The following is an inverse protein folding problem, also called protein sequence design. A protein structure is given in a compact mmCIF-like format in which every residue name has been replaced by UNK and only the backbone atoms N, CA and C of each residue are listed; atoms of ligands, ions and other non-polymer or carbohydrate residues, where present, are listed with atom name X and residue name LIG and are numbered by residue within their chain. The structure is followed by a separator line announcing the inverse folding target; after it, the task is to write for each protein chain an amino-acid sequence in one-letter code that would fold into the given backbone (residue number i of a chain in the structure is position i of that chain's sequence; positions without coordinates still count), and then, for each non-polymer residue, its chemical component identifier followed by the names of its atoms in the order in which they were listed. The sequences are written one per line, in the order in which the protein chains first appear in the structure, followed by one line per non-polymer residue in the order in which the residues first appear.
data_IF_605852255542
#
_entry.id   IF_605852255542
#
_cell.length_a   1.000
_cell.length_b   1.000
_cell.length_c   1.000
_cell.angle_alpha   90.00
_cell.angle_beta   90.00
_cell.angle_gamma   90.00
#
_symmetry.space_group_name_H-M   'P 1'
#
loop_
_entity.id
_entity.type
_entity.pdbx_description
1 polymer ?
#
# COMPACT_ATOMS: atom_id res chain seq x y z
N UNK A 1 -28.48 6.73 -12.53
CA UNK A 1 -27.82 8.27 -12.02
C UNK A 1 -26.98 7.46 -10.92
N UNK A 2 -25.62 6.87 -11.27
CA UNK A 2 -25.06 6.57 -10.03
C UNK A 2 -23.52 7.31 -9.39
N UNK A 3 -24.19 7.40 -8.08
CA UNK A 3 -22.32 8.03 -7.46
C UNK A 3 -21.42 6.88 -7.20
N UNK A 4 -21.00 6.03 -8.27
CA UNK A 4 -19.82 5.83 -7.18
C UNK A 4 -18.51 6.34 -7.42
N UNK A 5 -18.71 7.36 -6.69
CA UNK A 5 -17.69 8.08 -6.45
C UNK A 5 -16.17 7.15 -5.94
N UNK A 6 -15.51 5.74 -6.60
CA UNK A 6 -14.67 5.16 -6.50
C UNK A 6 -13.32 5.90 -5.81
N UNK A 7 -13.52 6.14 -4.28
CA UNK A 7 -12.65 6.61 -3.35
C UNK A 7 -11.16 5.70 -3.46
N UNK A 8 -10.68 6.30 -4.87
CA UNK A 8 -9.21 5.22 -4.96
C UNK A 8 -8.58 6.32 -3.91
N UNK A 9 -8.67 5.92 -2.50
CA UNK A 9 -7.64 6.64 -1.59
C UNK A 9 -6.17 4.86 -1.42
N UNK A 10 -4.98 5.57 -1.86
CA UNK A 10 -3.54 5.32 -1.52
C UNK A 10 -2.66 5.09 -1.91
N UNK A 11 -2.61 6.33 -3.11
CA UNK A 11 -1.38 6.90 -3.15
C UNK A 11 0.08 6.54 -2.52
N UNK A 12 0.31 5.46 -2.07
CA UNK A 12 1.26 5.80 -0.50
C UNK A 12 3.16 5.63 -1.05
N UNK A 13 3.09 6.64 -2.18
CA UNK A 13 4.38 6.85 -2.61
C UNK A 13 5.84 6.27 -2.85
N UNK A 14 6.60 6.27 -3.80
CA UNK A 14 7.61 6.03 -4.50
C UNK A 14 8.48 5.84 -3.18
N UNK A 15 8.85 5.03 -2.93
CA UNK A 15 10.63 4.85 -2.31
C UNK A 15 11.68 5.43 -3.18
N UNK A 16 12.55 6.67 -3.70
CA UNK A 16 13.55 7.19 -4.34
C UNK A 16 14.96 6.45 -2.99
N UNK A 17 15.65 5.05 -3.38
CA UNK A 17 17.18 5.31 -3.03
C UNK A 17 17.97 5.51 -3.45
N UNK A 18 18.54 6.55 -3.40
CA UNK A 18 19.93 7.14 -4.16
C UNK A 18 21.14 5.94 -3.34
N UNK A 19 21.50 4.77 -4.56
CA UNK A 19 22.69 4.63 -4.07
C UNK A 19 23.86 4.90 -4.64
N UNK A 20 24.79 5.79 -4.10
CA UNK A 20 25.84 6.32 -4.84
C UNK A 20 26.41 5.46 -5.43
N UNK A 21 26.96 5.92 -6.71
CA UNK A 21 27.71 4.73 -7.28
C UNK A 21 28.50 3.73 -6.88
N UNK A 22 28.58 2.62 -7.13
CA UNK A 22 29.58 1.06 -6.71
C UNK A 22 29.21 0.33 -8.13
N UNK A 23 30.02 -0.35 -8.03
CA UNK A 23 29.82 -1.61 -9.55
C UNK A 23 28.65 -2.65 -9.30
N UNK A 24 28.08 -2.21 -10.36
CA UNK A 24 27.14 -2.86 -10.77
C UNK A 24 27.07 -4.78 -11.22
N UNK A 25 26.75 -5.58 -10.48
CA UNK A 25 26.79 -7.09 -10.63
C UNK A 25 25.04 -7.19 -11.11
N UNK A 26 24.70 -7.79 -11.79
CA UNK A 26 23.57 -8.14 -12.88
C UNK A 26 22.94 -9.11 -11.91
N UNK A 27 21.71 -8.58 -11.17
CA UNK A 27 20.88 -9.99 -11.10
C UNK A 27 20.08 -9.77 -11.43
N UNK A 28 19.37 -11.45 -12.25
CA UNK A 28 18.36 -12.12 -12.97
C UNK A 28 17.37 -10.92 -12.80
N UNK A 29 16.70 -10.46 -14.34
CA UNK A 29 15.79 -10.23 -14.09
C UNK A 29 13.90 -11.21 -13.12
N UNK A 30 13.52 -10.40 -12.05
CA UNK A 30 12.52 -10.47 -12.01
C UNK A 30 11.19 -10.02 -12.60
N UNK A 31 10.64 -11.30 -13.16
CA UNK A 31 9.56 -10.77 -14.22
C UNK A 31 8.57 -9.67 -13.80
N UNK A 32 8.22 -8.52 -14.31
CA UNK A 32 7.87 -7.63 -14.52
C UNK A 32 6.04 -7.64 -14.53
N UNK A 33 5.97 -8.66 -14.44
CA UNK A 33 4.50 -9.29 -14.48
C UNK A 33 3.54 -8.39 -12.99
N UNK A 34 2.41 -7.13 -13.18
CA UNK A 34 1.65 -7.09 -12.24
C UNK A 34 0.64 -8.36 -11.97
N UNK A 35 0.88 -8.33 -10.42
CA UNK A 35 0.37 -8.93 -9.43
C UNK A 35 -1.00 -8.33 -8.82
N UNK A 36 -1.65 -9.43 -8.52
CA UNK A 36 -3.17 -9.31 -8.71
C UNK A 36 -3.21 -10.41 -7.48
N UNK A 37 -3.52 -9.47 -5.93
CA UNK A 37 -3.78 -9.94 -5.10
C UNK A 37 -5.45 -9.43 -4.22
N UNK A 38 -5.98 -10.85 -3.49
CA UNK A 38 -6.94 -10.45 -2.92
C UNK A 38 -6.92 -10.78 -2.08
N UNK A 39 -7.34 -9.42 -0.80
CA UNK A 39 -7.90 -9.80 0.64
C UNK A 39 -9.44 -10.04 1.38
N UNK A 40 -10.03 -11.28 1.52
CA UNK A 40 -11.43 -11.40 2.09
C UNK A 40 -11.26 -10.58 3.41
N UNK A 41 -11.69 -9.34 4.38
CA UNK A 41 -11.42 -9.84 5.63
C UNK A 41 -12.58 -10.20 6.32
N UNK A 42 -12.61 -10.30 7.66
CA UNK A 42 -13.90 -11.16 8.33
C UNK A 42 -15.09 -10.51 8.26
N UNK A 43 -16.43 -10.99 8.20
CA UNK A 43 -17.29 -10.36 8.87
C UNK A 43 -17.05 -9.41 10.02
N UNK A 44 -18.02 -8.17 10.02
CA UNK A 44 -17.81 -7.33 11.28
C UNK A 44 -18.80 -7.59 12.43
N UNK A 45 -19.04 -7.04 13.52
CA UNK A 45 -19.51 -7.23 14.33
C UNK A 45 -21.15 -7.27 13.81
N UNK A 46 -21.62 -5.95 13.04
CA UNK A 46 -22.61 -5.36 12.61
C UNK A 46 -23.27 -6.30 11.68
N UNK A 47 -22.37 -6.86 10.55
CA UNK A 47 -23.05 -7.87 9.81
C UNK A 47 -23.32 -9.67 10.55
N UNK A 48 -22.42 -9.61 11.46
CA UNK A 48 -23.14 -10.64 12.12
C UNK A 48 -24.24 -10.72 13.33
N UNK A 49 -23.98 -9.64 13.57
CA UNK A 49 -25.84 -9.24 14.28
C UNK A 49 -27.14 -9.29 13.51
N UNK A 50 -26.55 -8.76 12.45
CA UNK A 50 -27.71 -8.60 11.15
C UNK A 50 -27.74 -9.91 10.63
N UNK A 51 -27.31 -10.90 10.93
CA UNK A 51 -27.24 -12.62 10.16
C UNK A 51 -26.89 -12.86 8.76
N UNK A 52 -25.84 -11.69 8.75
CA UNK A 52 -25.31 -11.65 6.96
C UNK A 52 -24.41 -12.61 7.19
N UNK A 53 -24.53 -13.70 6.16
CA UNK A 53 -23.61 -14.70 5.63
C UNK A 53 -22.36 -14.70 4.42
N UNK A 54 -21.60 -15.12 4.96
CA UNK A 54 -20.46 -15.08 3.73
C UNK A 54 -20.23 -15.65 2.70
N UNK A 55 -20.80 -14.43 1.26
CA UNK A 55 -20.76 -15.19 0.23
C UNK A 55 -19.74 -15.41 -0.59
N UNK A 56 -17.97 -14.97 -0.36
CA UNK A 56 -16.99 -15.22 -0.74
C UNK A 56 -16.56 -16.63 0.19
N UNK A 57 -16.36 -17.43 -0.84
CA UNK A 57 -15.20 -18.39 0.03
C UNK A 57 -13.80 -18.45 -0.64
N UNK A 58 -12.73 -18.37 -0.05
CA UNK A 58 -11.31 -18.54 -0.02
C UNK A 58 -10.46 -19.81 -0.15
N UNK A 59 -9.75 -20.25 -1.39
CA UNK A 59 -9.42 -21.15 -1.26
C UNK A 59 -7.59 -20.40 -1.48
N UNK A 60 -6.83 -20.34 -0.42
CA UNK A 60 -5.40 -19.56 -0.11
C UNK A 60 -5.06 -21.00 -1.05
N UNK A 61 -5.00 -21.80 -1.15
CA UNK A 61 -3.58 -23.05 -1.27
C UNK A 61 -3.84 -22.66 -3.10
N UNK A 62 -5.03 -22.82 -3.79
CA UNK A 62 -5.36 -22.74 -5.36
C UNK A 62 -5.14 -20.94 -5.79
N UNK A 63 -5.64 -20.70 -5.12
CA UNK A 63 -5.22 -18.83 -5.29
C UNK A 63 -6.68 -18.32 -5.81
N UNK A 64 -7.30 -18.93 -5.57
CA UNK A 64 -8.62 -18.54 -5.82
C UNK A 64 -9.77 -18.23 -5.16
N UNK A 65 -10.67 -17.55 -5.19
CA UNK A 65 -12.42 -16.97 -4.80
C UNK A 65 -13.48 -17.60 -5.48
N UNK A 66 -14.43 -17.90 -4.50
CA UNK A 66 -15.46 -18.38 -5.14
C UNK A 66 -17.10 -16.91 -4.65
N UNK A 67 -17.53 -16.59 -5.24
CA UNK A 67 -18.58 -15.70 -5.37
C UNK A 67 -19.69 -16.69 -5.72
N UNK A 68 -20.90 -16.26 -4.17
CA UNK A 68 -22.09 -17.15 -3.96
C UNK A 68 -23.13 -16.94 -4.21
N UNK A 69 -24.24 -16.63 -5.20
CA UNK A 69 -25.45 -15.63 -5.07
C UNK A 69 -26.68 -16.40 -4.25
N UNK A 70 -26.04 -15.99 -2.90
CA UNK A 70 -27.15 -16.45 -1.76
C UNK A 70 -28.49 -16.56 -1.78
N UNK A 71 -29.09 -15.58 -2.44
CA UNK A 71 -30.50 -15.35 -2.97
C UNK A 71 -30.53 -16.51 -3.73
N UNK A 72 -29.80 -16.56 -4.92
CA UNK A 72 -30.11 -17.56 -6.29
C UNK A 72 -29.56 -18.87 -5.27
N UNK A 73 -29.75 -19.84 -5.47
CA UNK A 73 -28.77 -20.56 -4.50
C UNK A 73 -28.46 -22.28 -6.18
N UNK A 74 -29.39 -21.47 -6.95
CA UNK A 74 -29.40 -22.64 -8.15
C UNK A 74 -28.83 -22.06 -9.42
N UNK A 75 -28.26 -20.59 -9.13
CA UNK A 75 -27.50 -20.00 -10.31
C UNK A 75 -25.91 -20.79 -9.52
N UNK A 76 -25.06 -21.31 -10.98
CA UNK A 76 -23.76 -21.88 -10.37
C UNK A 76 -23.01 -20.54 -9.74
N UNK A 77 -21.82 -20.82 -8.86
CA UNK A 77 -21.12 -19.48 -8.10
C UNK A 77 -20.15 -19.28 -8.95
N UNK A 78 -19.53 -18.20 -8.80
CA UNK A 78 -18.46 -17.09 -9.93
C UNK A 78 -17.12 -17.66 -9.37
N UNK A 79 -16.04 -18.70 -9.77
CA UNK A 79 -15.01 -18.23 -9.48
C UNK A 79 -13.52 -17.62 -10.57
N UNK A 80 -12.90 -17.28 -9.42
CA UNK A 80 -11.78 -16.06 -10.08
C UNK A 80 -10.57 -16.89 -9.49
N UNK A 81 -9.55 -16.79 -10.17
CA UNK A 81 -7.93 -16.97 -10.02
C UNK A 81 -6.78 -16.24 -10.23
N UNK A 82 -6.14 -15.53 -8.94
CA UNK A 82 -5.48 -14.65 -8.61
C UNK A 82 -4.22 -15.06 -8.31
N UNK A 83 -2.87 -14.35 -8.17
CA UNK A 83 -1.66 -14.39 -7.93
C UNK A 83 -1.08 -15.04 -6.60
N UNK A 84 -2.44 -14.66 -5.47
CA UNK A 84 -2.31 -14.71 -4.06
C UNK A 84 -3.86 -14.52 -3.92
N UNK A 85 -4.63 -15.10 -2.60
CA UNK A 85 -5.64 -15.05 -2.09
C UNK A 85 -5.40 -15.09 -0.78
N UNK A 86 -5.80 -14.10 -0.32
CA UNK A 86 -5.96 -14.24 1.55
C UNK A 86 -7.50 -14.19 2.52
N UNK A 87 -7.59 -14.95 3.14
CA UNK A 87 -8.85 -15.58 4.28
C UNK A 87 -8.74 -14.43 5.03
N UNK A 88 -10.04 -14.48 5.89
CA UNK A 88 -10.30 -13.60 6.69
C UNK A 88 -9.30 -13.89 8.19
N UNK A 89 -9.13 -14.88 8.51
CA UNK A 89 -7.62 -15.54 9.19
C UNK A 89 -6.26 -14.87 8.99
N UNK A 90 -6.12 -14.39 7.79
CA UNK A 90 -4.58 -14.47 7.12
C UNK A 90 -3.89 -12.98 8.22
N UNK A 91 -2.66 -13.02 8.49
CA UNK A 91 -2.04 -12.18 9.10
C UNK A 91 -1.72 -11.43 8.33
N UNK A 92 -1.56 -9.57 8.94
CA UNK A 92 -0.52 -8.49 8.49
C UNK A 92 0.64 -9.32 7.93
N UNK A 93 1.77 -10.13 9.06
CA UNK A 93 2.85 -9.85 8.24
C UNK A 93 3.22 -11.02 7.50
N UNK A 94 2.11 -11.96 7.36
CA UNK A 94 1.92 -12.91 6.40
C UNK A 94 1.47 -12.15 4.55
N UNK A 95 0.48 -11.48 4.81
CA UNK A 95 0.12 -10.45 3.87
C UNK A 95 1.41 -9.66 3.33
N UNK A 96 1.81 -9.09 4.18
CA UNK A 96 3.66 -8.46 4.01
C UNK A 96 4.25 -9.24 2.77
N UNK A 97 4.63 -10.35 3.71
CA UNK A 97 5.55 -11.27 3.07
C UNK A 97 5.37 -11.73 1.69
N UNK A 98 4.43 -11.89 1.55
CA UNK A 98 3.80 -12.89 0.04
C UNK A 98 3.31 -11.86 -0.75
N UNK A 99 3.28 -10.18 -0.44
CA UNK A 99 2.62 -9.47 -1.45
C UNK A 99 4.06 -8.09 -1.37
N UNK A 100 4.09 -7.52 -0.27
CA UNK A 100 4.68 -6.23 -0.28
C UNK A 100 6.57 -6.46 -0.45
N UNK A 101 6.72 -7.72 0.32
CA UNK A 101 8.36 -7.68 1.01
C UNK A 101 9.02 -8.30 -0.18
N UNK A 102 9.01 -8.81 -1.72
CA UNK A 102 9.52 -8.47 -3.05
C UNK A 102 9.88 -7.37 -3.66
N UNK A 103 8.64 -6.49 -3.17
CA UNK A 103 8.59 -5.19 -4.02
C UNK A 103 9.38 -4.60 -3.18
N UNK A 104 9.78 -4.31 -1.60
CA UNK A 104 11.05 -3.56 -1.00
C UNK A 104 12.05 -4.20 -1.29
N UNK A 105 11.78 -5.38 -1.38
CA UNK A 105 13.59 -5.91 -2.01
C UNK A 105 14.13 -4.74 -3.28
N UNK A 106 13.28 -5.44 -4.25
CA UNK A 106 13.64 -4.61 -6.06
C UNK A 106 14.06 -3.47 -5.44
N UNK A 107 12.96 -2.79 -4.28
CA UNK A 107 13.33 -0.97 -4.14
C UNK A 107 15.03 -0.99 -4.03
N UNK A 108 15.08 -1.67 -2.54
CA UNK A 108 16.86 -1.78 -2.24
C UNK A 108 17.75 -1.94 -2.96
N UNK A 109 17.18 -3.25 -4.29
CA UNK A 109 18.02 -2.62 -5.55
C UNK A 109 18.12 -2.09 -6.35
N UNK A 110 17.15 -0.91 -6.20
CA UNK A 110 17.45 0.66 -6.91
C UNK A 110 16.14 0.41 -7.75
N UNK A 111 15.37 -0.36 -7.69
CA UNK A 111 14.29 0.06 -8.90
C UNK A 111 12.95 0.52 -8.10
N UNK A 112 11.81 0.80 -8.98
CA UNK A 112 10.80 1.58 -8.71
C UNK A 112 10.11 -0.06 -8.07
N UNK A 113 9.13 0.57 -7.26
CA UNK A 113 8.03 -0.63 -6.99
C UNK A 113 6.68 0.26 -6.44
N UNK A 114 5.76 -0.16 -6.45
CA UNK A 114 4.13 0.60 -6.40
C UNK A 114 2.96 -0.77 -6.03
N UNK A 115 2.48 -0.02 -5.08
CA UNK A 115 1.30 -1.23 -4.27
C UNK A 115 0.14 -0.59 -3.97
N UNK A 116 -0.92 -0.63 -4.92
CA UNK A 116 -1.97 -0.13 -4.69
C UNK A 116 -3.37 -1.02 -3.61
N UNK A 117 -4.14 -0.47 -3.00
CA UNK A 117 -4.92 -1.21 -2.46
C UNK A 117 -6.46 -0.95 -2.77
N UNK A 118 -6.92 -1.50 -3.42
CA UNK A 118 -8.55 -1.16 -3.94
C UNK A 118 -9.70 -2.13 -3.78
N UNK A 119 -10.84 -1.06 -3.95
CA UNK A 119 -12.25 -1.85 -3.06
C UNK A 119 -12.89 -1.09 -2.92
N UNK A 120 -14.45 -1.76 -1.84
CA UNK A 120 -15.66 -0.30 -1.89
C UNK A 120 -14.93 0.33 -0.27
N UNK A 121 -15.63 0.67 0.05
CA UNK A 121 -15.38 1.35 1.42
C UNK A 121 -15.82 0.27 2.49
N UNK A 122 -15.26 0.44 3.53
CA UNK A 122 -15.00 -0.43 4.53
C UNK A 122 -14.54 -2.13 4.71
N UNK A 123 -14.26 -2.35 3.12
CA UNK A 123 -13.56 -3.75 2.68
C UNK A 123 -12.33 -3.55 3.24
N UNK A 124 -11.39 -3.02 4.45
CA UNK A 124 -9.87 -2.67 4.74
C UNK A 124 -8.97 -2.70 3.66
N UNK A 125 -9.09 -1.40 3.27
CA UNK A 125 -7.95 -0.98 2.45
C UNK A 125 -7.08 -0.23 3.69
N UNK A 126 -7.31 0.37 3.80
CA UNK A 126 -6.62 0.88 5.03
C UNK A 126 -6.02 0.17 6.15
N UNK A 127 -6.68 -0.76 6.68
CA UNK A 127 -6.15 -1.81 7.44
C UNK A 127 -5.43 -2.78 7.08
N UNK A 128 -5.48 -3.20 5.60
CA UNK A 128 -4.24 -3.74 5.08
C UNK A 128 -2.70 -2.74 4.90
N UNK A 129 -2.73 -1.62 4.19
CA UNK A 129 -1.89 -0.54 4.44
C UNK A 129 -1.53 0.18 5.64
N UNK A 130 -1.87 0.42 6.39
CA UNK A 130 -1.64 1.10 7.45
C UNK A 130 -1.75 0.06 8.95
N UNK A 131 -2.88 -0.71 8.86
CA UNK A 131 -3.10 -1.30 10.38
C UNK A 131 -3.56 -0.69 11.20
N UNK A 132 -3.31 -1.27 12.51
CA UNK A 132 -3.61 -0.50 13.58
C UNK A 132 -2.33 -0.17 14.43
N UNK A 133 -1.69 0.90 14.70
CA UNK A 133 -0.51 1.12 15.01
C UNK A 133 -0.22 0.74 16.14
N UNK A 134 -1.46 0.89 17.09
CA UNK A 134 -1.14 0.33 18.77
C UNK A 134 -0.30 -0.87 18.70
N UNK A 135 -0.66 -1.77 17.68
CA UNK A 135 -0.59 -3.02 17.85
C UNK A 135 0.22 -3.63 16.96
N UNK A 136 1.73 -4.28 17.63
CA UNK A 136 2.75 -4.53 16.70
C UNK A 136 2.15 -5.70 15.53
N UNK A 137 0.90 -6.77 15.55
CA UNK A 137 0.71 -8.05 14.97
C UNK A 137 0.04 -7.33 13.87
N UNK A 138 -0.51 -6.21 14.13
CA UNK A 138 -1.94 -6.00 13.29
C UNK A 138 -1.30 -4.38 12.17
N UNK A 139 -0.10 -4.12 12.31
CA UNK A 139 0.81 -3.25 11.46
C UNK A 139 0.68 -3.92 10.03
N UNK A 140 0.77 -2.99 9.31
CA UNK A 140 0.08 -3.53 7.62
C UNK A 140 1.50 -3.05 6.96
N UNK A 141 1.31 -2.83 5.44
CA UNK A 141 2.32 -2.96 4.46
C UNK A 141 2.99 -1.77 4.70
N UNK A 142 2.37 -0.86 5.08
CA UNK A 142 3.27 0.72 4.99
C UNK A 142 4.62 0.83 6.16
N UNK A 143 4.06 0.78 7.57
CA UNK A 143 5.02 0.19 9.05
C UNK A 143 6.06 -1.24 8.42
N UNK A 144 5.84 -2.19 7.73
CA UNK A 144 6.81 -2.99 7.94
C UNK A 144 7.15 -3.09 6.57
N UNK A 145 7.28 -2.37 5.67
CA UNK A 145 7.78 -1.77 4.41
C UNK A 145 9.25 -0.81 5.08
N UNK A 146 8.68 0.03 5.82
CA UNK A 146 9.84 0.74 7.15
C UNK A 146 10.89 0.02 7.77
N UNK A 147 9.82 -0.55 8.71
CA UNK A 147 10.80 -1.70 9.51
C UNK A 147 11.63 -2.19 8.39
N UNK A 148 11.14 -3.29 7.42
CA UNK A 148 12.02 -3.62 6.63
C UNK A 148 13.42 -2.74 5.76
N UNK A 149 13.19 -1.75 5.19
CA UNK A 149 14.15 -0.67 5.13
C UNK A 149 15.04 -0.53 5.99
N UNK A 150 15.04 0.10 6.98
CA UNK A 150 15.16 0.50 8.07
C UNK A 150 16.57 -0.85 8.46
N UNK A 151 15.86 -2.11 8.88
CA UNK A 151 16.58 -3.12 8.99
C UNK A 151 17.95 -3.13 7.91
N UNK A 152 17.14 -3.32 7.12
CA UNK A 152 18.56 -3.66 5.68
C UNK A 152 19.55 -2.36 5.64
N UNK A 153 19.38 -1.24 5.75
CA UNK A 153 19.86 0.11 6.02
C UNK A 153 20.98 -0.30 7.04
N UNK A 154 20.32 -0.79 8.56
CA UNK A 154 21.25 -0.66 9.64
C UNK A 154 22.34 -1.86 9.77
N UNK A 155 21.84 -3.09 8.63
CA UNK A 155 22.89 -3.94 8.43
C UNK A 155 23.74 -4.39 7.23
N UNK A 156 24.03 -2.68 6.57
CA UNK A 156 24.73 -3.01 5.49
C UNK A 156 26.16 -2.34 5.64
N UNK A 157 27.05 -2.11 4.74
CA UNK A 157 28.44 -2.38 5.09
C UNK A 157 28.80 -0.95 5.25
N UNK A 158 29.72 -0.94 5.99
CA UNK A 158 29.84 0.83 5.99
C UNK A 158 30.63 2.05 4.97
N UNK A 159 30.62 1.00 3.56
CA UNK A 159 31.15 1.37 2.34
C UNK A 159 29.87 1.83 1.36
N UNK A 160 28.19 1.96 2.32
CA UNK A 160 26.98 1.92 1.22
C UNK A 160 26.34 3.37 2.65
N UNK A 161 26.16 4.54 1.43
CA UNK A 161 25.19 5.29 2.45
C UNK A 161 24.15 5.67 1.48
N UNK A 162 22.90 5.73 2.30
CA UNK A 162 21.86 5.68 2.34
C UNK A 162 21.35 7.44 2.65
N UNK A 163 19.73 7.73 1.39
CA UNK A 163 18.92 8.49 1.40
C UNK A 163 17.97 8.84 1.62
N UNK A 164 17.07 8.16 2.67
CA UNK A 164 15.78 8.34 2.16
C UNK A 164 14.52 9.24 2.39
N UNK A 165 14.05 9.66 1.61
CA UNK A 165 13.20 10.64 1.57
C UNK A 165 11.86 9.91 1.49
N UNK A 166 10.82 10.80 2.31
CA UNK A 166 9.32 10.65 2.43
C UNK A 166 8.38 11.75 1.67
N UNK A 167 7.75 11.55 0.77
CA UNK A 167 6.72 12.57 0.41
C UNK A 167 4.94 11.71 0.82
N UNK A 168 4.16 12.41 1.38
CA UNK A 168 2.96 12.02 1.26
C UNK A 168 1.56 12.77 0.84
N UNK A 169 0.55 12.83 -0.26
CA UNK A 169 0.06 13.51 -0.44
C UNK A 169 -1.65 12.77 -0.65
N UNK A 170 -2.57 13.30 -1.14
CA UNK A 170 -3.84 12.91 -1.28
C UNK A 170 -4.00 13.48 -3.04
N UNK A 171 -5.17 12.80 -3.69
CA UNK A 171 -5.28 12.76 -4.83
C UNK A 171 -7.12 13.00 -4.61
N UNK A 172 -7.79 14.22 -4.04
CA UNK A 172 -9.38 13.85 -3.93
C UNK A 172 -9.76 14.87 -5.40
N UNK A 173 -11.13 14.70 -5.95
CA UNK A 173 -11.54 15.34 -6.92
C UNK A 173 -10.92 16.03 -7.78
N UNK A 174 -10.15 15.11 -8.29
CA UNK A 174 -8.77 15.36 -9.31
C UNK A 174 -7.53 16.33 -9.13
N UNK A 175 -7.61 16.65 -8.05
CA UNK A 175 -6.99 17.77 -7.22
C UNK A 175 -5.35 16.88 -6.31
N UNK A 176 -3.99 17.25 -6.94
CA UNK A 176 -3.33 16.52 -5.92
C UNK A 176 -3.25 17.82 -4.57
N UNK A 177 -2.81 17.13 -3.33
CA UNK A 177 -2.35 17.90 -2.13
C UNK A 177 -1.26 17.34 -1.56
N UNK A 178 -1.06 18.24 -0.63
CA UNK A 178 0.52 18.08 0.18
C UNK A 178 0.28 17.53 1.11
N UNK A 179 0.12 16.32 1.91
CA UNK A 179 -0.45 16.21 3.03
C UNK A 179 1.06 16.58 4.33
N UNK A 180 1.99 16.90 3.59
CA UNK A 180 3.14 17.38 4.64
C UNK A 180 3.24 18.64 4.68
N UNK A 181 2.92 19.47 3.31
CA UNK A 181 3.47 20.68 3.33
C UNK A 181 2.68 21.70 4.39
N UNK A 182 3.01 22.91 4.46
CA UNK A 182 2.90 23.97 5.06
C UNK A 182 1.11 24.52 5.01
N UNK A 183 1.03 24.47 3.72
CA UNK A 183 -0.77 24.94 3.53
C UNK A 183 -1.46 23.77 2.38
N UNK A 184 -2.14 23.16 3.15
CA UNK A 184 -3.07 22.20 2.72
C UNK A 184 -4.05 22.48 1.80
N UNK A 185 -4.25 23.43 1.47
CA UNK A 185 -5.32 24.34 0.52
C UNK A 185 -4.64 24.38 -0.93
N UNK A 186 -3.53 24.39 -0.98
CA UNK A 186 -2.80 24.69 -2.09
C UNK A 186 -3.08 23.49 -3.05
N UNK A 187 -3.38 23.21 -4.30
CA UNK A 187 -3.39 22.19 -4.84
C UNK A 187 -2.17 22.58 -5.58
N UNK A 188 -1.75 20.73 -5.87
CA UNK A 188 -0.19 20.95 -6.58
C UNK A 188 -0.72 20.24 -8.40
N UNK A 189 0.30 21.11 -9.09
CA UNK A 189 0.56 20.41 -10.83
C UNK A 189 1.15 19.27 -10.83
N UNK A 190 0.55 18.28 -11.19
CA UNK A 190 1.44 17.71 -11.91
C UNK A 190 2.29 17.94 -13.44
N UNK A 191 3.38 17.83 -13.52
CA UNK A 191 4.10 18.13 -14.49
C UNK A 191 5.01 16.71 -15.01
N UNK A 192 5.32 16.51 -16.61
CA UNK A 192 6.32 16.08 -16.63
C UNK A 192 7.97 17.34 -17.50
N UNK A 193 9.07 16.32 -17.13
CA UNK A 193 10.42 16.59 -17.62
C UNK A 193 10.93 15.40 -18.47
N UNK A 194 11.97 15.73 -19.29
CA UNK A 194 12.95 14.23 -20.24
C UNK A 194 13.50 13.87 -19.18
N UNK A 195 14.28 14.81 -17.90
CA UNK A 195 15.21 13.88 -17.39
C UNK A 195 14.37 13.15 -16.00
N UNK A 196 13.24 13.72 -15.71
CA UNK A 196 12.38 12.89 -14.35
C UNK A 196 11.13 12.23 -14.79
N UNK A 197 10.48 12.90 -15.97
CA UNK A 197 9.30 11.65 -15.97
C UNK A 197 8.40 12.48 -15.72
N UNK A 198 7.14 11.78 -15.01
CA UNK A 198 5.87 12.74 -14.37
C UNK A 198 6.71 12.68 -12.97
N UNK A 199 5.98 13.97 -12.44
CA UNK A 199 6.45 14.67 -10.83
C UNK A 199 5.20 15.13 -10.60
N UNK A 200 5.19 15.31 -9.18
CA UNK A 200 4.46 16.83 -8.61
C UNK A 200 5.12 17.53 -8.32
N UNK A 201 4.73 19.01 -8.83
CA UNK A 201 5.59 20.28 -8.54
C UNK A 201 4.95 20.88 -7.38
N UNK A 202 6.49 21.04 -6.66
CA UNK A 202 6.72 21.63 -5.07
C UNK A 202 5.84 20.59 -4.45
N UNK A 203 5.79 19.43 -4.53
CA UNK A 203 5.34 18.40 -3.53
C UNK A 203 6.72 18.66 -2.49
N UNK A 204 6.64 18.31 -1.07
CA UNK A 204 7.66 18.31 0.23
C UNK A 204 7.89 16.67 0.09
N UNK A 205 9.44 16.98 0.35
CA UNK A 205 10.16 15.86 0.94
C UNK A 205 11.07 15.74 2.24
N UNK A 206 10.50 14.71 2.70
CA UNK A 206 11.53 14.98 4.31
C UNK A 206 12.51 14.06 4.36
N UNK A 207 13.34 14.43 4.43
CA UNK A 207 14.54 12.85 4.93
C UNK A 207 14.03 12.20 6.38
N UNK A 208 14.42 11.05 6.10
CA UNK A 208 13.85 10.13 7.37
C UNK A 208 14.99 9.17 7.75
N UNK A 209 15.44 9.21 9.12
CA UNK A 209 16.85 8.75 9.07
C UNK A 209 16.61 7.08 10.26
N UNK A 210 15.37 6.91 10.47
CA UNK A 210 14.43 5.63 10.94
C UNK A 210 13.49 5.52 10.89
N UNK A 211 12.91 4.38 11.15
CA UNK A 211 11.75 3.28 11.51
C UNK A 211 10.80 4.55 12.01
N UNK A 212 11.01 5.00 13.27
CA UNK A 212 10.30 5.78 14.31
C UNK A 212 9.59 6.93 13.33
N UNK A 213 10.20 7.41 12.46
CA UNK A 213 10.09 8.52 11.87
C UNK A 213 8.88 8.96 10.91
N UNK A 214 8.31 7.43 10.60
CA UNK A 214 7.61 7.04 10.18
C UNK A 214 6.30 7.13 10.66
N UNK A 215 6.28 6.85 11.98
CA UNK A 215 4.80 7.41 13.32
C UNK A 215 4.45 8.62 12.39
N UNK A 216 5.27 9.55 12.70
CA UNK A 216 5.14 11.45 12.86
C UNK A 216 4.83 11.37 11.53
N UNK A 217 5.40 11.04 10.77
CA UNK A 217 4.82 11.46 8.93
C UNK A 217 3.75 11.25 8.87
N UNK A 218 2.97 9.69 9.23
CA UNK A 218 1.86 9.46 9.11
C UNK A 218 1.00 9.91 10.04
N UNK A 219 1.63 10.51 11.64
CA UNK A 219 0.69 11.24 12.25
C UNK A 219 0.15 12.61 11.61
N UNK A 220 1.37 13.53 10.98
CA UNK A 220 1.22 14.35 10.45
C UNK A 220 0.16 14.90 8.61
N UNK A 221 0.18 13.70 8.46
CA UNK A 221 -0.35 13.87 7.40
C UNK A 221 -1.76 13.14 7.37
N UNK A 222 -1.95 12.36 8.11
CA UNK A 222 -3.41 11.43 8.58
C UNK A 222 -4.36 13.05 9.74
N UNK A 223 -3.69 13.65 10.64
CA UNK A 223 -4.23 14.81 10.80
C UNK A 223 -4.55 16.02 9.81
N UNK A 224 -3.53 16.14 8.55
CA UNK A 224 -3.94 17.05 7.86
C UNK A 224 -4.72 16.67 6.43
N UNK A 225 -5.08 15.74 6.09
CA UNK A 225 -6.11 15.05 5.59
C UNK A 225 -7.56 15.47 6.11
N UNK A 226 -7.90 15.59 7.52
CA UNK A 226 -8.78 15.46 7.93
C UNK A 226 -9.89 17.02 7.68
N UNK A 227 -9.16 17.72 6.64
CA UNK A 227 -9.77 19.10 7.11
C UNK A 227 -10.86 18.93 5.53
N UNK A 228 -11.42 18.41 5.65
CA UNK A 228 -12.85 18.14 4.78
C UNK A 228 -13.87 17.30 5.36
N UNK A 229 -14.30 17.37 6.43
CA UNK A 229 -15.54 17.00 7.07
C UNK A 229 -15.80 17.69 7.56
#
# INVERSE_FOLDING_TARGET
MLPFYQSVYAVQHLYYLSKLPGNKTMKQAVSDNIKVVVRCRPLDQKEKTMGLKEAVTVDEIRGTITVNKLEMPQEPPKKFTFDTVFGPDSKQLEVYNLTARPIVESVLGGYNGTIFAYGQTGTGKTFTMEGVRAVPELLGIIPNSFAHIFGHIAKAKSDTRFLVHVSYLEIYNEEVRDLLGKDQMKRLEVKESPDRGVFVKDLSRFGVNKADDMNKIMTVGNKNRKHKN
#
